data_IF_842835440375
#
_entry.id   IF_842835440375
#
_cell.length_a   1.000
_cell.length_b   1.000
_cell.length_c   1.000
_cell.angle_alpha   90.00
_cell.angle_beta   90.00
_cell.angle_gamma   90.00
#
_symmetry.space_group_name_H-M   'P 1'
#
loop_
_entity.id
_entity.type
_entity.pdbx_description
1 polymer ?
#
# COMPACT_ATOMS: atom_id res chain seq x y z
N UNK A 1 -12.42 -1.70 0.11
CA UNK A 1 -12.89 -3.09 0.58
C UNK A 1 -14.98 -2.89 0.67
N UNK A 2 -15.64 -4.24 0.70
CA UNK A 2 -17.31 -3.51 0.94
C UNK A 2 -17.77 -3.40 2.43
N UNK A 3 -16.58 -3.37 3.11
CA UNK A 3 -16.75 -2.72 4.88
C UNK A 3 -15.34 -2.81 5.16
N UNK A 4 -15.59 -1.23 5.67
CA UNK A 4 -13.91 -0.80 6.80
C UNK A 4 -13.53 -2.01 7.79
N UNK A 5 -14.51 -2.39 8.31
CA UNK A 5 -14.38 -3.44 9.17
C UNK A 5 -13.89 -4.46 8.94
N UNK A 6 -14.20 -4.99 7.20
CA UNK A 6 -13.94 -6.68 7.16
C UNK A 6 -12.30 -6.79 6.79
N UNK A 7 -12.06 -7.81 7.55
CA UNK A 7 -10.40 -8.57 7.41
C UNK A 7 -10.44 -10.22 7.14
N UNK A 8 -10.00 -10.81 5.96
CA UNK A 8 -9.38 -11.74 5.83
C UNK A 8 -10.38 -12.15 4.58
N UNK A 9 -10.54 -13.79 4.26
CA UNK A 9 -10.33 -14.19 2.46
C UNK A 9 -11.72 -14.27 2.41
N UNK A 10 -12.56 -13.40 2.99
CA UNK A 10 -14.30 -14.02 2.85
C UNK A 10 -14.35 -12.63 2.64
N UNK A 11 -13.91 -11.68 2.66
CA UNK A 11 -13.93 -9.98 2.89
C UNK A 11 -14.39 -9.63 1.13
N UNK A 12 -15.44 -9.34 0.69
CA UNK A 12 -15.48 -8.58 -0.79
C UNK A 12 -14.72 -7.14 -0.99
N UNK A 13 -14.88 -7.07 -1.99
CA UNK A 13 -14.57 -5.84 -2.56
C UNK A 13 -15.56 -5.44 -3.61
N UNK A 14 -15.75 -4.18 -3.72
CA UNK A 14 -16.85 -3.43 -4.84
C UNK A 14 -15.79 -2.40 -6.33
N UNK A 15 -16.76 -2.63 -7.25
CA UNK A 15 -16.18 -2.46 -8.23
C UNK A 15 -16.86 -2.97 -9.45
N UNK A 16 -16.05 -2.86 -10.77
CA UNK A 16 -16.37 -3.36 -11.99
C UNK A 16 -14.77 -3.35 -12.43
N UNK A 17 -14.71 -4.90 -13.24
CA UNK A 17 -13.23 -4.99 -14.06
C UNK A 17 -12.37 -4.29 -14.43
N UNK A 18 -13.08 -2.78 -14.70
CA UNK A 18 -11.76 -1.82 -15.53
C UNK A 18 -12.58 -0.61 -14.35
N UNK A 19 -13.38 -0.24 -13.71
CA UNK A 19 -13.72 0.79 -12.88
C UNK A 19 -13.76 0.41 -11.33
N UNK A 20 -12.57 1.12 -10.48
CA UNK A 20 -12.50 0.77 -9.46
C UNK A 20 -13.28 2.08 -8.67
N UNK A 21 -14.10 1.68 -7.39
CA UNK A 21 -14.84 2.53 -6.67
C UNK A 21 -14.17 3.48 -5.92
N UNK A 22 -12.79 2.99 -5.37
CA UNK A 22 -12.22 3.78 -4.74
C UNK A 22 -11.58 4.76 -5.03
N UNK A 23 -11.48 6.24 -3.92
CA UNK A 23 -11.19 7.44 -3.62
C UNK A 23 -9.75 7.32 -4.56
N UNK A 24 -9.79 8.31 -5.65
CA UNK A 24 -8.38 8.62 -6.05
C UNK A 24 -7.87 9.26 -5.60
N UNK A 25 -6.04 8.73 -5.71
CA UNK A 25 -5.30 9.51 -4.94
C UNK A 25 -4.81 11.20 -5.86
N UNK A 26 -4.65 12.18 -5.25
CA UNK A 26 -4.58 13.67 -5.51
C UNK A 26 -3.10 13.75 -6.60
N UNK A 27 -2.13 12.96 -6.19
CA UNK A 27 -1.11 12.69 -7.15
C UNK A 27 -1.16 11.93 -7.97
N UNK A 28 -1.49 10.80 -7.79
CA UNK A 28 -2.12 9.16 -8.27
C UNK A 28 -2.95 9.25 -9.51
N UNK A 29 -3.83 10.22 -8.99
CA UNK A 29 -5.02 10.68 -10.32
C UNK A 29 -5.94 9.33 -10.88
N UNK A 30 -5.45 8.51 -9.70
CA UNK A 30 -6.31 6.98 -10.49
C UNK A 30 -6.94 6.07 -9.91
N UNK A 31 -8.35 5.84 -9.88
CA UNK A 31 -8.82 5.11 -8.66
C UNK A 31 -9.03 3.71 -8.30
N UNK A 32 -8.22 3.17 -7.05
CA UNK A 32 -7.80 1.95 -6.89
C UNK A 32 -6.35 1.66 -6.92
N UNK A 33 -5.69 2.61 -6.73
CA UNK A 33 -3.92 3.46 -6.93
C UNK A 33 -3.76 4.20 -6.04
N UNK A 34 -2.69 4.31 -5.07
CA UNK A 34 -2.17 5.02 -4.19
C UNK A 34 -0.62 5.28 -4.33
N UNK A 35 0.18 5.92 -3.87
CA UNK A 35 1.06 5.99 -3.78
C UNK A 35 1.73 5.88 -2.58
N UNK A 36 3.25 5.41 -2.53
CA UNK A 36 3.99 5.18 -0.89
C UNK A 36 3.89 6.72 -0.19
N UNK A 37 4.10 7.89 -1.11
CA UNK A 37 4.00 8.86 -0.56
C UNK A 37 2.48 9.41 -0.28
N UNK A 38 1.44 9.53 -0.87
CA UNK A 38 -0.11 9.61 -0.70
C UNK A 38 -0.37 8.65 0.65
N UNK A 39 0.06 7.64 1.10
CA UNK A 39 -0.30 6.46 2.23
C UNK A 39 0.84 7.43 3.50
N UNK A 40 2.25 7.95 2.96
CA UNK A 40 2.84 8.26 4.35
C UNK A 40 2.10 9.56 4.65
N UNK A 41 1.14 10.23 3.50
CA UNK A 41 0.71 12.11 4.07
C UNK A 41 -0.66 11.59 4.70
N UNK A 42 -1.82 10.33 4.81
CA UNK A 42 -2.20 10.23 5.10
C UNK A 42 -1.95 9.55 6.84
N UNK A 43 -1.18 8.91 6.75
CA UNK A 43 -0.47 8.51 8.13
C UNK A 43 0.06 9.79 8.78
N UNK A 44 0.75 10.57 7.95
CA UNK A 44 1.38 11.97 9.16
C UNK A 44 0.40 12.83 9.30
N UNK A 45 -0.79 13.22 8.52
CA UNK A 45 -1.36 13.77 8.85
C UNK A 45 -3.10 13.01 10.00
N UNK A 46 -2.64 12.07 10.41
CA UNK A 46 -3.78 11.48 11.71
C UNK A 46 -4.68 10.63 11.04
N UNK A 47 -4.82 10.75 9.70
CA UNK A 47 -6.15 10.42 8.96
C UNK A 47 -6.25 9.00 8.60
N UNK A 48 -5.29 8.06 8.82
CA UNK A 48 -5.09 6.56 9.40
C UNK A 48 -6.50 6.27 10.80
N UNK A 49 -7.62 6.18 10.13
CA UNK A 49 -8.03 5.90 11.34
C UNK A 49 -8.11 4.64 11.83
N UNK A 50 -7.63 3.75 11.29
CA UNK A 50 -7.11 1.89 11.53
C UNK A 50 -6.20 1.84 10.85
N UNK A 51 -5.30 0.88 11.36
CA UNK A 51 -3.72 0.08 10.57
C UNK A 51 -3.71 -0.67 11.55
N UNK A 52 -3.33 -2.18 10.70
CA UNK A 52 -3.05 -3.28 10.98
C UNK A 52 -1.48 -4.03 9.95
N UNK A 53 -1.14 -4.87 10.53
CA UNK A 53 0.22 -6.06 9.68
C UNK A 53 -1.07 -7.22 9.69
N UNK A 54 -1.15 -7.90 8.22
CA UNK A 54 -1.61 -9.21 8.01
C UNK A 54 -0.57 -9.99 7.76
N UNK A 55 -0.35 -10.82 9.04
CA UNK A 55 0.81 -11.54 9.02
C UNK A 55 0.70 -12.90 7.77
N UNK A 56 -0.63 -13.36 7.27
CA UNK A 56 -0.86 -14.41 6.22
C UNK A 56 -0.63 -13.80 5.19
N UNK A 57 -0.97 -12.91 4.45
CA UNK A 57 -0.46 -12.22 3.32
C UNK A 57 0.89 -11.23 3.06
N UNK A 58 1.55 -11.08 4.92
CA UNK A 58 2.73 -10.46 4.93
C UNK A 58 2.24 -8.70 4.58
N UNK A 59 1.57 -8.01 4.58
CA UNK A 59 1.06 -6.95 4.34
C UNK A 59 0.87 -5.86 5.34
N UNK A 60 0.52 -4.42 5.34
CA UNK A 60 0.51 -4.05 5.97
C UNK A 60 -0.96 -2.57 5.49
N UNK A 61 -2.14 -2.79 6.12
CA UNK A 61 -2.99 -2.22 5.76
C UNK A 61 -3.57 -1.08 6.68
N UNK A 62 -3.86 -0.14 6.27
CA UNK A 62 -5.28 0.86 6.86
C UNK A 62 -6.61 0.99 6.30
N UNK A 63 -6.97 1.94 7.08
CA UNK A 63 -8.55 2.17 6.91
C UNK A 63 -8.23 4.00 7.23
N UNK A 64 -8.59 4.68 6.07
CA UNK A 64 -8.79 6.28 6.42
C UNK A 64 -10.14 7.10 4.97
N UNK A 65 -10.44 7.74 5.65
CA UNK A 65 -11.97 8.97 5.17
C UNK A 65 -13.15 8.19 5.35
N UNK A 66 -13.20 6.68 6.60
CA UNK A 66 -14.30 6.21 6.36
C UNK A 66 -13.67 4.76 6.37
N UNK A 67 -14.30 4.45 5.11
CA UNK A 67 -14.28 2.94 4.29
C UNK A 67 -13.18 2.91 3.36
N UNK A 68 -12.08 4.12 2.72
CA UNK A 68 -11.24 4.13 2.00
C UNK A 68 -10.06 2.65 2.69
N UNK A 69 -9.53 2.00 1.87
CA UNK A 69 -8.87 0.33 2.43
C UNK A 69 -7.75 0.56 2.06
N UNK A 70 -6.09 0.78 2.09
CA UNK A 70 -4.92 0.29 1.41
C UNK A 70 -4.35 -0.46 1.95
N UNK A 71 -4.20 -2.67 0.90
CA UNK A 71 -2.92 -2.58 1.42
C UNK A 71 -2.12 -2.22 0.71
N UNK A 72 -0.55 -2.70 1.51
CA UNK A 72 0.69 -1.44 1.24
C UNK A 72 1.98 -2.11 2.14
N UNK A 73 3.10 -1.78 1.79
CA UNK A 73 4.41 -2.04 2.71
C UNK A 73 4.82 -1.10 3.77
N UNK A 74 5.13 -1.01 4.69
CA UNK A 74 5.91 -0.17 5.30
C UNK A 74 7.41 -0.49 5.44
N UNK A 75 8.26 0.45 5.06
CA UNK A 75 9.97 0.42 5.42
C UNK A 75 10.11 -1.08 6.32
N UNK A 76 9.10 -1.21 7.21
CA UNK A 76 9.79 -2.60 7.41
C UNK A 76 9.78 -4.23 7.48
N UNK A 77 8.05 -3.88 6.90
CA UNK A 77 7.49 -4.99 6.17
C UNK A 77 8.07 -5.08 4.96
N UNK A 78 8.82 -4.38 3.86
CA UNK A 78 9.84 -4.21 2.56
C UNK A 78 11.16 -4.67 3.37
N UNK A 79 11.90 -4.26 4.35
CA UNK A 79 13.04 -4.54 4.48
C UNK A 79 12.95 -6.37 5.27
N UNK A 80 11.67 -6.62 5.45
CA UNK A 80 11.66 -7.98 6.24
C UNK A 80 11.67 -9.07 4.31
N UNK A 81 10.50 -8.78 3.73
CA UNK A 81 10.39 -9.26 2.67
C UNK A 81 11.57 -9.53 1.37
N UNK A 82 12.47 -8.49 1.46
CA UNK A 82 14.02 -8.28 0.98
C UNK A 82 14.96 -9.37 1.35
N UNK A 83 15.02 -9.17 3.11
CA UNK A 83 15.70 -10.60 3.65
C UNK A 83 15.00 -12.02 3.08
N UNK A 84 14.05 -12.08 2.85
CA UNK A 84 13.41 -13.15 2.82
C UNK A 84 13.86 -13.84 1.16
N UNK A 85 13.39 -12.80 0.43
CA UNK A 85 14.37 -12.96 -1.07
C UNK A 85 15.65 -13.33 -1.20
N UNK A 86 16.43 -12.58 -0.25
CA UNK A 86 18.04 -13.17 0.02
C UNK A 86 18.37 -14.67 0.55
N UNK A 87 17.23 -14.80 1.50
CA UNK A 87 17.42 -16.22 1.69
C UNK A 87 17.35 -17.29 1.06
N UNK A 88 16.44 -17.05 -0.09
CA UNK A 88 15.65 -17.74 -0.79
C UNK A 88 16.71 -18.28 -2.34
N UNK A 89 18.09 -17.52 -1.99
CA UNK A 89 19.02 -17.02 -3.23
C UNK A 89 18.31 -16.56 -4.69
N UNK A 90 17.37 -15.67 -4.34
CA UNK A 90 17.24 -14.30 -5.39
C UNK A 90 18.08 -13.30 -5.48
N UNK A 91 18.20 -13.71 -6.86
CA UNK A 91 19.26 -12.77 -7.26
C UNK A 91 19.54 -10.93 -7.10
N UNK A 92 18.03 -10.77 -6.53
CA UNK A 92 17.58 -9.48 -6.45
C UNK A 92 16.42 -9.24 -6.17
N UNK A 93 15.95 -7.76 -5.80
CA UNK A 93 14.52 -7.32 -5.79
C UNK A 93 14.39 -6.33 -7.04
N UNK A 94 12.98 -6.08 -7.28
CA UNK A 94 13.05 -4.51 -8.37
C UNK A 94 11.99 -3.93 -7.93
N UNK A 95 11.75 -2.61 -8.16
CA UNK A 95 10.63 -1.44 -7.47
C UNK A 95 10.17 -1.07 -8.69
N UNK A 96 9.00 -1.04 -8.32
CA UNK A 96 7.93 0.31 -9.48
C UNK A 96 7.18 1.10 -8.60
N UNK A 97 7.17 2.27 -8.29
CA UNK A 97 8.59 3.10 -9.56
C UNK A 97 9.15 3.81 -7.73
N UNK A 98 10.08 4.44 -8.62
CA UNK A 98 11.01 5.32 -7.73
C UNK A 98 10.02 6.90 -7.79
N UNK A 99 9.27 7.15 -8.29
CA UNK A 99 8.42 8.47 -8.66
C UNK A 99 7.23 8.31 -7.42
N UNK A 100 7.07 7.20 -7.07
CA UNK A 100 5.70 6.66 -5.87
C UNK A 100 5.70 7.07 -4.81
N UNK A 101 8.02 7.17 -4.17
CA UNK A 101 8.13 6.66 -3.22
C UNK A 101 8.03 8.34 -2.43
N UNK A 102 8.12 8.09 -1.13
CA UNK A 102 8.27 9.59 -0.36
C UNK A 102 8.05 9.34 0.86
N UNK A 103 8.45 9.98 1.98
CA UNK A 103 8.44 10.65 3.39
C UNK A 103 7.47 11.79 3.36
N UNK A 104 6.17 11.59 3.83
CA UNK A 104 5.58 13.17 3.63
C UNK A 104 6.60 14.51 4.33
N UNK A 105 6.32 15.76 3.89
CA UNK A 105 7.01 16.58 4.61
C UNK A 105 8.85 16.64 5.31
N UNK A 106 8.84 15.94 4.67
CA UNK A 106 10.79 15.80 4.33
C UNK A 106 11.01 15.62 3.30
N UNK A 107 11.88 16.78 2.60
CA UNK A 107 12.58 17.81 1.36
C UNK A 107 14.01 16.67 2.00
N UNK A 108 14.48 15.70 0.92
CA UNK A 108 15.30 14.83 0.55
C UNK A 108 15.49 13.72 1.65
N UNK A 109 14.37 12.83 1.10
CA UNK A 109 14.86 11.41 1.85
C UNK A 109 15.65 10.33 0.70
N UNK A 110 17.17 9.77 1.47
CA UNK A 110 17.56 9.07 0.84
C UNK A 110 16.66 8.03 0.42
N UNK A 111 16.50 7.34 -0.76
CA UNK A 111 16.31 6.32 -0.80
C UNK A 111 16.92 5.39 -1.18
N UNK A 112 16.70 4.00 -0.08
CA UNK A 112 17.34 2.79 -0.46
C UNK A 112 17.03 2.29 -1.29
N UNK A 113 18.34 2.00 -2.29
CA UNK A 113 17.87 1.56 -3.55
C UNK A 113 16.69 -0.12 -3.33
N UNK A 114 15.50 -0.21 -3.49
CA UNK A 114 14.06 -0.60 -3.00
C UNK A 114 13.13 -0.53 -3.83
N UNK A 115 12.23 -1.70 -3.68
CA UNK A 115 11.56 -2.26 -4.93
C UNK A 115 10.34 -3.10 -4.30
N UNK A 116 9.24 -2.36 -5.17
CA UNK A 116 7.55 -2.35 -4.69
C UNK A 116 6.59 -2.04 -5.94
N UNK A 117 5.42 -2.74 -6.24
CA UNK A 117 4.40 -2.40 -7.26
C UNK A 117 3.26 -2.40 -5.89
N UNK A 118 2.33 -1.40 -6.17
CA UNK A 118 1.14 -1.03 -5.46
C UNK A 118 -0.34 -1.72 -6.51
N UNK A 119 -0.49 -2.70 -6.03
CA UNK A 119 -1.72 -3.22 -6.35
C UNK A 119 -2.80 -3.20 -5.56
N UNK A 120 -3.96 -2.40 -6.18
CA UNK A 120 -4.88 -2.59 -5.11
C UNK A 120 -5.77 -3.40 -6.36
N UNK A 121 -6.58 -4.77 -6.08
CA UNK A 121 -7.38 -5.61 -6.75
C UNK A 121 -8.46 -5.40 -5.85
N UNK A 122 -9.65 -3.81 -6.49
CA UNK A 122 -11.30 -4.28 -5.70
C UNK A 122 -11.79 -5.61 -6.83
N UNK A 123 -11.60 -6.56 -6.98
CA UNK A 123 -11.39 -7.46 -7.78
C UNK A 123 -11.58 -9.02 -7.53
N UNK A 124 -12.72 -9.18 -7.63
CA UNK A 124 -12.91 -11.06 -7.66
C UNK A 124 -12.04 -11.42 -5.80
#
# INVERSE_FOLDING_TARGET
MSSSTCRGPQCTYLGERNKSPAKKGRCTGTAGYISDFEINEIIAKGGAIRTWYDEASDSDCLVYEGDEWVAYMSKVTKTRRMRDYMKLNFGGTTDWAIDLQGDFGKRNTSYPNTTHIQFYNRHV
#
